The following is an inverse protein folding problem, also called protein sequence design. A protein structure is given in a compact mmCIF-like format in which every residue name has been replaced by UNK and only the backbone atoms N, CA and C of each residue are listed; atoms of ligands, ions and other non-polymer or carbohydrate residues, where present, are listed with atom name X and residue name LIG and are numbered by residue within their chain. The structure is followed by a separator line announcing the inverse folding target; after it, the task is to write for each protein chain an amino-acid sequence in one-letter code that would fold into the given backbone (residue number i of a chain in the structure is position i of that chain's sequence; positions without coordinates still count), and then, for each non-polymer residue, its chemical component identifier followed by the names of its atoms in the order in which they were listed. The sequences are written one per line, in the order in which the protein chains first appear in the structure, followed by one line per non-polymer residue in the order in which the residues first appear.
data_IF_211856483650
#
_entry.id   IF_211856483650
#
_cell.length_a   1.000
_cell.length_b   1.000
_cell.length_c   1.000
_cell.angle_alpha   90.00
_cell.angle_beta   90.00
_cell.angle_gamma   90.00
#
_symmetry.space_group_name_H-M   'P 1'
#
loop_
_entity.id
_entity.type
_entity.pdbx_description
1 polymer ?
#
# COMPACT_ATOMS: atom_id res chain seq x y z
N UNK A 1 -9.07 -5.35 19.42
CA UNK A 1 -8.25 -6.98 18.40
C UNK A 1 -6.82 -6.34 18.01
N UNK A 2 -6.00 -6.97 17.80
CA UNK A 2 -4.67 -6.34 17.46
C UNK A 2 -4.90 -6.60 15.59
N UNK A 3 -4.77 -5.76 14.95
CA UNK A 3 -4.50 -5.53 13.78
C UNK A 3 -3.60 -7.03 13.56
N UNK A 4 -4.31 -7.96 12.62
CA UNK A 4 -3.65 -9.33 12.00
C UNK A 4 -2.23 -8.56 11.08
N UNK A 5 -1.17 -8.41 11.43
CA UNK A 5 -0.62 -8.15 9.91
C UNK A 5 -0.66 -8.75 9.03
N UNK A 6 -1.44 -10.39 8.80
CA UNK A 6 -2.07 -11.45 7.97
C UNK A 6 -3.35 -10.35 7.06
N UNK A 7 -3.44 -9.81 7.90
CA UNK A 7 -5.18 -9.08 7.47
C UNK A 7 -4.78 -8.17 6.17
N UNK A 8 -3.58 -7.45 7.11
CA UNK A 8 -3.48 -6.01 6.07
C UNK A 8 -2.74 -6.74 4.65
N UNK A 9 -1.82 -7.86 4.65
CA UNK A 9 -1.34 -8.03 3.87
C UNK A 9 -2.22 -8.54 2.64
N UNK A 10 -3.25 -9.08 3.19
CA UNK A 10 -4.18 -10.19 2.29
C UNK A 10 -5.47 -8.61 1.44
N UNK A 11 -5.33 -7.88 1.98
CA UNK A 11 -5.67 -6.62 1.95
C UNK A 11 -5.21 -6.25 0.34
N UNK A 12 -3.79 -5.57 0.82
CA UNK A 12 -2.97 -5.33 0.11
C UNK A 12 -2.84 -6.53 -0.95
N UNK A 13 -2.84 -7.49 -0.79
CA UNK A 13 -2.38 -8.50 -2.35
C UNK A 13 -4.27 -8.94 -3.32
N UNK A 14 -5.19 -8.74 -2.41
CA UNK A 14 -6.20 -9.36 -2.79
C UNK A 14 -7.16 -7.93 -3.48
N UNK A 15 -6.73 -6.71 -2.65
CA UNK A 15 -8.10 -5.85 -2.94
C UNK A 15 -7.06 -4.28 -3.57
N UNK A 16 -5.34 -3.96 -3.57
CA UNK A 16 -5.12 -2.97 -3.79
C UNK A 16 -4.12 -3.34 -4.67
N UNK A 17 -3.72 -4.44 -4.70
CA UNK A 17 -2.60 -4.74 -5.78
C UNK A 17 -3.30 -5.08 -7.07
N UNK A 18 -4.68 -5.52 -7.49
CA UNK A 18 -5.38 -5.48 -8.54
C UNK A 18 -5.69 -4.31 -8.77
N UNK A 19 -6.23 -3.50 -8.11
CA UNK A 19 -6.17 -1.68 -8.30
C UNK A 19 -5.19 -1.10 -8.80
N UNK A 20 -4.32 -1.38 -8.38
CA UNK A 20 -2.78 -0.72 -8.78
C UNK A 20 -2.31 -1.04 -9.86
N UNK A 21 -2.56 -2.26 -10.55
CA UNK A 21 -2.14 -3.11 -11.51
C UNK A 21 -3.12 -2.65 -12.84
N UNK A 22 -4.49 -2.42 -12.30
CA UNK A 22 -5.41 -1.66 -12.99
C UNK A 22 -5.09 -0.49 -14.02
N UNK A 23 -4.19 0.60 -12.91
CA UNK A 23 -4.09 1.50 -13.09
C UNK A 23 -2.62 1.58 -13.78
N UNK A 24 -2.00 0.37 -14.27
CA UNK A 24 -0.86 -0.08 -14.66
C UNK A 24 0.64 0.36 -13.59
N UNK A 25 0.02 0.94 -12.53
CA UNK A 25 1.11 1.17 -11.32
C UNK A 25 2.01 -0.04 -10.67
N UNK A 26 2.30 -0.08 -9.99
CA UNK A 26 3.57 -1.43 -9.31
C UNK A 26 3.46 -1.03 -7.83
N UNK A 27 3.25 -1.68 -7.27
CA UNK A 27 2.77 -1.81 -5.27
C UNK A 27 3.74 -2.65 -4.74
N UNK A 28 4.65 -2.04 -3.88
CA UNK A 28 5.47 -2.28 -3.23
C UNK A 28 5.27 -2.64 -1.93
N UNK A 29 5.72 -3.78 -1.10
CA UNK A 29 5.32 -3.83 0.50
C UNK A 29 6.79 -3.00 1.25
N UNK A 30 7.36 -2.51 1.49
CA UNK A 30 8.61 -2.06 2.35
C UNK A 30 8.57 -2.52 3.91
N UNK A 31 7.74 -2.12 4.71
CA UNK A 31 7.26 -2.96 5.85
C UNK A 31 6.14 -3.04 6.50
N UNK A 32 5.60 -4.24 7.23
CA UNK A 32 4.27 -4.71 7.73
C UNK A 32 4.76 -4.22 9.11
N UNK A 33 4.13 -3.94 10.14
CA UNK A 33 4.06 -4.12 11.49
C UNK A 33 2.74 -3.96 12.53
N UNK A 34 2.58 -4.44 13.26
CA UNK A 34 0.90 -4.65 13.84
C UNK A 34 0.17 -3.21 14.05
N UNK A 35 0.79 -2.30 14.07
CA UNK A 35 0.58 -1.38 14.08
C UNK A 35 0.84 -0.09 12.54
N UNK A 36 1.25 -0.76 12.21
CA UNK A 36 1.91 0.18 10.92
C UNK A 36 2.20 -0.40 9.30
N UNK A 37 1.82 0.03 8.50
CA UNK A 37 2.19 -0.74 6.84
C UNK A 37 2.89 0.54 6.36
N UNK A 38 3.75 0.23 5.46
CA UNK A 38 4.70 1.21 4.55
C UNK A 38 4.52 0.41 3.35
N UNK A 39 4.20 0.72 2.24
CA UNK A 39 3.99 0.89 1.08
C UNK A 39 4.79 1.71 0.14
N UNK A 40 5.40 1.60 -1.10
CA UNK A 40 5.60 2.11 -1.73
C UNK A 40 5.21 2.11 -3.49
N UNK A 41 4.45 2.78 -3.87
CA UNK A 41 3.56 2.96 -5.24
C UNK A 41 5.22 3.44 -6.07
N UNK A 42 5.31 2.94 -7.14
CA UNK A 42 6.10 3.11 -7.96
C UNK A 42 5.47 2.97 -9.59
N UNK A 43 5.95 2.46 -10.77
CA UNK A 43 5.88 2.68 -12.06
C UNK A 43 4.96 4.08 -12.55
N UNK A 44 4.07 3.53 -13.10
CA UNK A 44 2.83 4.86 -13.59
C UNK A 44 2.30 5.99 -12.51
N UNK A 45 2.27 5.19 -11.07
CA UNK A 45 1.93 5.81 -10.18
C UNK A 45 3.40 6.74 -9.54
N UNK A 46 4.55 6.31 -10.32
CA UNK A 46 5.61 7.32 -9.86
C UNK A 46 5.66 8.70 -10.12
N UNK A 47 4.93 9.60 -9.69
CA UNK A 47 5.42 11.02 -9.85
C UNK A 47 4.35 11.90 -9.82
N UNK A 48 3.05 10.90 -10.09
CA UNK A 48 1.67 11.50 -10.63
C UNK A 48 1.22 12.35 -8.62
N UNK A 49 0.43 13.46 -8.80
CA UNK A 49 -0.01 13.87 -7.42
C UNK A 49 -1.00 13.25 -7.12
N UNK A 50 -1.56 12.51 -8.14
CA UNK A 50 -2.87 11.43 -8.11
C UNK A 50 -2.80 10.48 -7.04
N UNK A 51 -1.34 9.89 -6.98
CA UNK A 51 -1.09 8.76 -6.32
C UNK A 51 -1.52 8.77 -4.47
N UNK A 52 -1.40 10.17 -4.78
CA UNK A 52 -2.30 10.71 -2.77
C UNK A 52 -3.52 10.55 -2.80
N UNK A 53 -4.08 10.94 -4.18
CA UNK A 53 -5.46 10.32 -4.23
C UNK A 53 -6.36 9.01 -4.18
N UNK A 54 -5.23 7.88 -4.52
CA UNK A 54 -5.55 6.21 -4.40
C UNK A 54 -4.58 5.93 -3.20
N UNK A 55 -4.00 6.52 -2.32
CA UNK A 55 -3.23 6.31 -0.87
C UNK A 55 -4.77 6.88 -0.31
N UNK A 56 -5.40 7.67 0.04
CA UNK A 56 -6.04 8.42 0.43
C UNK A 56 -8.06 7.70 -0.03
N UNK A 57 -7.99 7.58 -0.61
CA UNK A 57 -9.13 7.09 -1.92
C UNK A 57 -9.24 5.57 -1.10
N UNK A 58 -8.45 4.83 -1.78
CA UNK A 58 -7.97 3.41 -1.87
C UNK A 58 -7.47 2.57 -0.71
N UNK A 59 -6.36 3.00 -0.81
CA UNK A 59 -5.67 2.09 0.30
C UNK A 59 -5.68 2.13 1.95
N UNK A 60 -5.98 3.53 2.46
CA UNK A 60 -6.04 3.88 3.82
C UNK A 60 -7.11 3.41 4.24
N UNK A 61 -8.36 3.62 3.56
CA UNK A 61 -9.95 2.86 3.83
C UNK A 61 -9.66 1.74 3.78
N UNK A 62 -9.93 0.66 3.07
CA UNK A 62 -8.97 -1.05 2.73
C UNK A 62 -8.12 -1.48 4.19
N UNK A 63 -6.95 -0.69 4.41
CA UNK A 63 -6.73 -1.20 5.60
C UNK A 63 -7.15 -0.69 6.27
N UNK A 64 -7.49 0.04 7.18
CA UNK A 64 -8.60 0.81 8.34
C UNK A 64 -9.47 -0.25 8.51
N UNK A 65 -10.38 -0.66 7.37
CA UNK A 65 -11.35 -1.56 7.11
C UNK A 65 -11.04 -2.95 8.06
N UNK A 66 -9.64 -3.22 7.98
CA UNK A 66 -9.18 -4.25 8.61
C UNK A 66 -8.64 -3.84 10.42
N UNK A 67 -7.71 -3.03 9.95
CA UNK A 67 -7.03 -1.79 10.43
C UNK A 67 -7.10 -0.60 11.29
N UNK A 68 -8.26 -0.15 12.24
CA UNK A 68 -8.88 0.92 12.39
C UNK A 68 -7.63 1.48 12.70
N UNK A 69 -6.53 1.38 13.66
CA UNK A 69 -5.81 1.87 14.31
C UNK A 69 -4.51 2.13 13.80
N UNK A 70 -4.35 1.37 12.87
CA UNK A 70 -2.97 1.25 12.06
C UNK A 70 -2.17 2.75 11.28
N UNK A 71 -1.33 3.33 11.47
CA UNK A 71 -0.66 4.11 10.66
C UNK A 71 -0.07 3.47 9.25
N UNK A 72 -1.06 4.33 8.27
CA UNK A 72 -0.92 4.43 7.04
C UNK A 72 0.23 4.77 6.11
N UNK A 73 1.54 4.25 5.90
CA UNK A 73 2.52 4.94 5.20
C UNK A 73 2.81 4.69 4.11
N UNK A 74 2.38 5.49 3.00
CA UNK A 74 2.74 5.46 1.19
C UNK A 74 3.54 6.69 0.91
N UNK A 75 4.44 5.96 0.19
CA UNK A 75 5.55 6.86 -0.42
C UNK A 75 5.63 6.50 -1.71
N UNK A 76 5.62 7.52 -2.69
CA UNK A 76 6.28 6.87 -4.01
C UNK A 76 6.70 7.94 -5.08
N UNK A 77 7.80 7.07 -5.91
CA UNK A 77 8.77 7.89 -6.60
C UNK A 77 9.17 6.44 -7.54
N UNK A 78 10.03 7.36 -8.43
CA UNK A 78 10.88 5.96 -9.22
C UNK A 78 12.08 5.27 -8.41
N UNK A 79 12.35 5.94 -7.04
CA UNK A 79 13.49 5.50 -6.38
C UNK A 79 12.54 4.31 -5.33
N UNK A 80 12.59 2.81 -5.68
CA UNK A 80 12.15 2.03 -4.83
C UNK A 80 12.63 1.79 -3.48
N UNK A 81 12.47 1.72 -2.22
CA UNK A 81 13.44 1.73 -0.85
C UNK A 81 13.85 0.28 -0.94
N UNK A 82 14.79 0.12 -0.39
CA UNK A 82 15.65 -0.72 0.10
C UNK A 82 15.09 -1.92 0.95
N UNK A 83 15.06 -2.87 0.35
CA UNK A 83 14.15 -4.08 0.79
C UNK A 83 12.69 -4.22 0.62
N UNK A 84 12.28 -3.66 -0.39
CA UNK A 84 10.72 -3.72 -0.63
C UNK A 84 10.46 -4.91 -1.40
N UNK A 85 8.87 -5.54 -1.16
CA UNK A 85 8.91 -6.62 -1.62
C UNK A 85 7.83 -6.30 -2.60
N UNK A 86 7.81 -6.69 -4.25
CA UNK A 86 6.65 -6.29 -4.94
C UNK A 86 5.80 -7.51 -4.95
N UNK A 87 4.52 -6.81 -4.56
CA UNK A 87 3.37 -7.28 -4.45
C UNK A 87 2.35 -7.43 -5.95
N UNK A 88 3.13 -7.06 -6.82
CA UNK A 88 1.76 -7.27 -7.81
C UNK A 88 2.48 -8.01 -8.83
#
# INVERSE_FOLDING_TARGET
MPANIDQMLKVCREVIAPLVRADQGELYLVAVEPDQITLHLAGMCAGCPGANLTTKGVIEPAVHAVAPTARVVVTSGIRIPEGASLVT
#
